data_IF_793761230270
#
_entry.id   IF_793761230270
#
_cell.length_a   1.000
_cell.length_b   1.000
_cell.length_c   1.000
_cell.angle_alpha   90.00
_cell.angle_beta   90.00
_cell.angle_gamma   90.00
#
_symmetry.space_group_name_H-M   'P 1'
#
loop_
_entity.id
_entity.type
_entity.pdbx_description
1 polymer ?
#
# COMPACT_ATOMS: atom_id res chain seq x y z
N UNK A 1 3.17 -10.33 15.46
CA UNK A 1 1.71 -10.69 15.49
C UNK A 1 0.89 -8.69 16.17
N UNK A 2 1.27 -8.80 17.03
CA UNK A 2 0.23 -7.32 17.32
C UNK A 2 0.37 -6.10 16.89
N UNK A 3 1.15 -5.93 16.19
CA UNK A 3 2.09 -4.72 15.26
C UNK A 3 1.29 -4.81 13.46
N UNK A 4 1.33 -5.98 13.13
CA UNK A 4 1.01 -6.35 11.98
C UNK A 4 -0.64 -6.02 11.82
N UNK A 5 -1.48 -6.91 12.60
CA UNK A 5 -3.02 -6.80 13.15
C UNK A 5 -3.24 -5.50 13.36
N UNK A 6 -2.75 -4.59 14.33
CA UNK A 6 -3.24 -3.46 14.45
C UNK A 6 -2.68 -2.65 13.33
N UNK A 7 -1.93 -2.83 12.12
CA UNK A 7 -1.81 -1.76 11.44
C UNK A 7 -2.70 -2.38 10.02
N UNK A 8 -3.10 -3.72 10.18
CA UNK A 8 -4.13 -4.20 8.85
C UNK A 8 -5.49 -3.39 9.09
N UNK A 9 -6.35 -3.34 10.47
CA UNK A 9 -7.10 -2.94 11.17
C UNK A 9 -7.48 -1.78 11.35
N UNK A 10 -6.10 -0.70 11.41
CA UNK A 10 -6.61 0.41 12.20
C UNK A 10 -7.78 0.94 11.21
N UNK A 11 -7.91 0.98 10.23
CA UNK A 11 -8.88 1.69 9.00
C UNK A 11 -10.06 1.48 9.37
N UNK A 12 -10.67 1.11 10.24
CA UNK A 12 -11.52 0.38 10.83
C UNK A 12 -11.97 1.72 11.93
N UNK A 13 -11.25 2.62 12.13
CA UNK A 13 -11.76 3.20 13.46
C UNK A 13 -10.65 4.81 12.69
N UNK A 14 -9.85 4.76 11.95
CA UNK A 14 -9.18 6.01 11.87
C UNK A 14 -8.20 5.33 10.54
N UNK A 15 -8.24 6.67 9.71
CA UNK A 15 -7.79 6.43 8.20
C UNK A 15 -6.32 6.36 8.67
N UNK A 16 -5.79 5.93 7.18
CA UNK A 16 -4.05 5.40 7.85
C UNK A 16 -3.21 7.17 7.66
N UNK A 17 -3.87 8.03 7.61
CA UNK A 17 -3.19 9.51 6.89
C UNK A 17 -3.50 10.01 8.52
N UNK A 18 -4.38 10.02 8.96
CA UNK A 18 -4.31 10.42 10.73
C UNK A 18 -3.81 9.49 11.54
N UNK A 19 -4.01 8.05 11.57
CA UNK A 19 -2.90 7.50 12.19
C UNK A 19 -0.95 8.05 11.91
N UNK A 20 -0.80 7.88 10.85
CA UNK A 20 0.75 8.59 10.04
C UNK A 20 0.55 9.34 10.95
N UNK A 21 0.00 10.85 10.86
CA UNK A 21 0.02 12.55 11.30
C UNK A 21 -0.11 12.10 12.96
N UNK A 22 -0.74 11.09 13.54
CA UNK A 22 0.02 11.00 15.31
C UNK A 22 1.09 10.48 15.38
N UNK A 23 1.45 9.86 14.39
CA UNK A 23 2.68 9.27 14.64
C UNK A 23 3.59 10.50 14.00
N UNK A 24 3.76 11.29 13.42
CA UNK A 24 4.48 12.66 13.16
C UNK A 24 4.27 13.82 14.35
N UNK A 25 3.12 13.52 14.71
CA UNK A 25 3.19 14.67 15.92
C UNK A 25 3.89 14.13 17.04
N UNK A 26 3.71 12.85 17.44
CA UNK A 26 4.54 12.22 18.67
C UNK A 26 6.37 12.25 18.64
N UNK A 27 6.36 12.08 17.25
CA UNK A 27 7.76 12.23 16.88
C UNK A 27 7.95 13.68 17.27
N UNK A 28 7.60 14.78 16.61
CA UNK A 28 8.15 15.54 16.37
C UNK A 28 7.81 16.43 18.09
N UNK A 29 7.09 16.42 18.77
CA UNK A 29 6.57 16.04 20.52
C UNK A 29 7.79 15.74 21.37
N UNK A 30 7.77 14.66 21.20
CA UNK A 30 9.18 14.02 22.11
C UNK A 30 10.01 14.76 22.92
N UNK A 31 9.91 15.78 23.70
CA UNK A 31 11.43 16.73 23.59
C UNK A 31 12.12 15.77 24.48
N UNK A 32 13.08 14.77 24.24
CA UNK A 32 14.26 14.18 24.84
C UNK A 32 14.24 12.81 24.62
N UNK A 33 13.21 11.80 24.04
CA UNK A 33 13.22 10.72 23.98
C UNK A 33 13.88 9.90 22.81
N UNK A 34 15.23 10.67 22.15
CA UNK A 34 15.27 9.78 20.97
C UNK A 34 15.34 8.27 20.72
N UNK A 35 15.19 7.67 21.69
CA UNK A 35 14.40 5.92 21.48
C UNK A 35 13.06 6.21 21.48
N UNK A 36 12.04 6.99 21.94
CA UNK A 36 10.44 7.05 20.94
C UNK A 36 11.01 7.42 19.55
N UNK A 37 11.16 8.20 19.13
CA UNK A 37 11.01 8.53 18.00
C UNK A 37 11.82 7.39 16.56
N UNK A 38 13.19 6.66 17.16
CA UNK A 38 13.96 5.69 16.72
C UNK A 38 12.27 4.63 16.49
N UNK A 39 12.37 4.20 17.68
CA UNK A 39 10.52 3.23 17.95
C UNK A 39 9.47 3.96 16.87
N UNK A 40 9.64 4.87 16.72
CA UNK A 40 8.15 5.51 15.56
C UNK A 40 9.05 5.43 14.14
N UNK A 41 10.12 5.86 13.93
CA UNK A 41 10.98 5.20 12.49
C UNK A 41 10.71 3.81 12.29
N UNK A 42 10.64 3.04 12.85
CA UNK A 42 11.12 1.48 13.25
C UNK A 42 9.36 1.03 12.76
N UNK A 43 8.45 1.26 13.79
CA UNK A 43 7.00 1.52 12.98
C UNK A 43 6.47 1.63 12.12
N UNK A 44 7.15 2.72 11.72
CA UNK A 44 6.99 3.54 10.35
C UNK A 44 7.70 2.49 8.97
N UNK A 45 8.73 2.18 9.22
CA UNK A 45 9.74 0.93 8.36
C UNK A 45 8.80 0.14 8.24
N UNK A 46 8.15 -0.70 9.74
CA UNK A 46 7.79 -2.26 9.64
C UNK A 46 6.28 -1.52 8.52
N UNK A 47 5.52 -0.75 9.01
CA UNK A 47 4.55 -0.66 8.27
C UNK A 47 4.67 -0.52 6.25
N UNK A 48 5.45 0.74 6.41
CA UNK A 48 5.69 0.43 4.79
C UNK A 48 6.12 -0.90 4.25
N UNK A 49 6.77 -1.23 5.09
CA UNK A 49 7.79 -2.77 4.44
C UNK A 49 6.54 -3.70 4.40
N UNK A 50 5.42 -3.95 5.52
CA UNK A 50 4.36 -4.51 5.29
C UNK A 50 2.64 -4.16 4.58
N UNK A 51 3.23 -3.14 4.02
CA UNK A 51 1.55 -2.81 3.11
C UNK A 51 2.73 -1.72 2.53
N UNK A 52 3.22 -1.62 1.29
CA UNK A 52 4.05 -0.91 0.82
C UNK A 52 2.87 -0.02 -0.39
N UNK A 53 1.90 -0.97 -1.08
CA UNK A 53 1.03 -0.60 -1.42
C UNK A 53 0.00 0.84 -1.46
N UNK A 54 -0.13 0.93 0.26
CA UNK A 54 -0.71 1.87 0.97
C UNK A 54 -0.05 3.33 1.11
N UNK A 55 1.49 3.07 1.30
CA UNK A 55 2.24 4.16 0.89
C UNK A 55 2.06 4.81 -0.46
N UNK A 56 1.92 3.75 -1.70
CA UNK A 56 2.16 4.44 -3.38
C UNK A 56 0.74 4.85 -3.41
N UNK A 57 -0.57 4.51 -2.61
CA UNK A 57 -1.80 4.85 -3.46
C UNK A 57 -2.03 6.05 -2.93
N UNK A 58 -1.69 6.53 -1.25
CA UNK A 58 -2.66 6.82 -0.65
C UNK A 58 -1.77 8.47 -0.45
N UNK A 59 -2.19 9.54 -1.39
CA UNK A 59 -1.38 10.80 -1.81
C UNK A 59 -1.56 11.42 0.14
N UNK A 60 -2.17 11.33 1.27
CA UNK A 60 -2.04 11.45 2.19
C UNK A 60 -0.80 11.02 3.61
N UNK A 61 -1.11 9.31 3.26
CA UNK A 61 0.29 8.89 3.45
C UNK A 61 1.99 9.44 2.63
N UNK A 62 1.62 9.92 1.48
CA UNK A 62 2.99 10.12 1.16
C UNK A 62 3.32 11.38 1.25
N UNK A 63 2.34 12.04 1.58
CA UNK A 63 2.39 13.74 2.34
C UNK A 63 2.84 13.77 3.40
N UNK A 64 2.51 13.21 4.20
CA UNK A 64 2.98 12.76 6.00
C UNK A 64 4.27 12.47 5.72
N UNK A 65 4.71 11.25 4.89
CA UNK A 65 5.81 10.76 4.39
C UNK A 65 7.36 11.98 4.67
N UNK A 66 6.93 12.76 3.45
CA UNK A 66 7.43 14.10 3.34
C UNK A 66 7.35 15.03 4.16
N UNK A 67 6.57 15.17 4.98
CA UNK A 67 6.57 16.16 6.35
C UNK A 67 8.06 14.65 7.65
N UNK A 68 7.30 13.99 7.38
CA UNK A 68 8.64 12.97 8.78
C UNK A 68 9.71 13.51 7.99
N UNK A 69 10.27 14.03 6.76
CA UNK A 69 11.28 14.20 6.27
C UNK A 69 12.26 15.59 6.61
N UNK A 70 10.85 16.33 6.25
CA UNK A 70 10.74 17.90 6.71
C UNK A 70 10.84 17.85 8.44
N UNK A 71 10.28 17.18 9.07
CA UNK A 71 10.55 17.34 10.40
C UNK A 71 12.02 16.60 11.15
N UNK A 72 12.16 15.56 10.19
CA UNK A 72 13.66 14.93 10.92
C UNK A 72 14.97 16.01 10.42
N UNK A 73 14.66 16.36 9.22
CA UNK A 73 15.89 17.13 9.22
C UNK A 73 16.00 18.58 10.37
N UNK A 74 15.00 18.85 10.38
CA UNK A 74 14.73 20.47 11.31
C UNK A 74 14.99 20.08 12.70
N UNK A 75 15.01 18.92 13.52
CA UNK A 75 15.58 18.48 14.31
C UNK A 75 17.09 17.71 14.67
N UNK A 76 17.64 17.51 13.18
CA UNK A 76 19.00 17.05 13.08
C UNK A 76 18.99 15.30 12.98
N UNK A 77 17.70 14.99 12.95
CA UNK A 77 17.91 13.51 12.76
C UNK A 77 17.80 12.96 11.44
N UNK A 78 18.35 13.54 10.15
CA UNK A 78 18.60 12.90 9.36
C UNK A 78 18.37 11.87 8.50
N UNK A 79 19.40 10.75 9.48
CA UNK A 79 19.38 9.53 9.63
C UNK A 79 17.73 8.50 10.01
N UNK A 80 17.34 9.10 10.95
CA UNK A 80 15.72 8.61 10.83
C UNK A 80 15.13 8.57 9.75
N UNK A 81 15.16 9.64 8.60
CA UNK A 81 14.48 9.74 7.59
C UNK A 81 14.43 8.29 6.73
N UNK A 82 16.22 7.92 6.37
CA UNK A 82 16.45 7.13 5.66
C UNK A 82 15.63 5.42 6.16
N UNK A 83 14.82 5.21 7.02
CA UNK A 83 14.28 4.32 7.77
C UNK A 83 12.62 4.29 7.54
N UNK A 84 12.22 5.51 6.53
CA UNK A 84 10.92 5.94 6.15
C UNK A 84 10.95 6.26 4.72
N UNK A 85 11.91 6.04 4.20
CA UNK A 85 12.04 6.37 2.72
C UNK A 85 11.07 5.57 1.87
N UNK A 86 10.15 6.22 0.89
CA UNK A 86 9.29 5.35 0.32
C UNK A 86 9.51 5.51 -1.22
N UNK A 87 10.86 5.82 -1.57
CA UNK A 87 10.96 6.23 -2.74
C UNK A 87 11.89 4.50 -3.51
N UNK A 88 11.71 3.97 -3.14
CA UNK A 88 12.39 2.30 -3.28
C UNK A 88 11.13 1.46 -3.53
N UNK A 89 9.80 2.07 -3.33
CA UNK A 89 8.62 0.93 -2.95
C UNK A 89 8.26 0.94 -4.76
N UNK A 90 8.05 -0.26 -5.12
CA UNK A 90 7.79 -0.52 -6.58
C UNK A 90 6.45 0.00 -6.76
N UNK A 91 5.76 0.76 -8.30
CA UNK A 91 4.60 1.31 -8.56
C UNK A 91 3.68 0.28 -8.35
N UNK A 92 2.16 0.70 -7.55
CA UNK A 92 1.16 -0.49 -7.29
C UNK A 92 -0.25 0.55 -8.44
N UNK A 93 -0.04 1.50 -8.83
CA UNK A 93 -1.21 1.63 -9.76
C UNK A 93 -1.36 0.59 -10.45
N UNK A 94 -1.48 -0.20 -10.93
CA UNK A 94 -2.21 -1.52 -11.67
C UNK A 94 -2.99 -1.84 -10.53
N UNK A 95 -2.77 -1.66 -9.18
CA UNK A 95 -4.42 -1.92 -8.11
C UNK A 95 -5.08 -0.96 -8.19
N UNK A 96 -5.11 0.70 -8.57
CA UNK A 96 -5.58 1.47 -8.39
C UNK A 96 -7.03 1.06 -9.68
N UNK A 97 -8.27 1.39 -8.85
CA UNK A 97 -9.89 0.82 -9.55
C UNK A 97 -9.76 1.20 -10.99
N UNK A 98 -9.10 0.81 -11.82
CA UNK A 98 -9.45 0.74 -13.46
C UNK A 98 -10.98 0.26 -13.77
N UNK A 99 -11.72 1.52 -14.00
CA UNK A 99 -12.38 0.41 -14.98
C UNK A 99 -12.28 -0.24 -16.14
N UNK A 100 -12.25 -1.62 -16.28
CA UNK A 100 -12.19 -2.28 -17.60
C UNK A 100 -13.20 -1.49 -18.44
N UNK A 101 -12.24 -0.62 -19.52
CA UNK A 101 -12.99 -0.17 -20.66
C UNK A 101 -13.20 -1.45 -21.88
N UNK A 102 -14.37 -2.17 -21.54
CA UNK A 102 -14.66 -3.27 -22.73
C UNK A 102 -14.65 -2.29 -24.27
N UNK A 103 -13.60 -2.48 -24.88
CA UNK A 103 -13.46 -2.52 -26.60
C UNK A 103 -14.87 -3.10 -26.42
N UNK A 104 -15.96 -2.36 -27.45
CA UNK A 104 -17.27 -3.17 -28.13
C UNK A 104 -16.48 -4.33 -28.28
N UNK A 105 -16.74 -5.32 -27.81
CA UNK A 105 -16.25 -6.85 -28.78
C UNK A 105 -17.57 -7.31 -29.74
N UNK A 106 -17.10 -7.36 -30.87
CA UNK A 106 -18.35 -8.27 -31.90
C UNK A 106 -17.90 -9.64 -31.00
N UNK A 107 -19.46 -9.94 -30.51
CA UNK A 107 -19.64 -11.07 -29.81
C UNK A 107 -19.99 -12.55 -30.47
N UNK A 108 -19.43 -12.46 -31.95
CA UNK A 108 -19.80 -13.31 -32.72
C UNK A 108 -18.68 -14.61 -32.56
N UNK A 109 -17.18 -14.15 -32.40
CA UNK A 109 -15.97 -15.26 -31.86
C UNK A 109 -15.98 -15.58 -30.64
N UNK A 110 -15.96 -15.44 -29.66
CA UNK A 110 -15.72 -16.59 -28.51
C UNK A 110 -16.62 -17.66 -28.67
N UNK A 111 -17.94 -17.74 -28.68
CA UNK A 111 -18.57 -18.74 -28.95
C UNK A 111 -17.90 -20.33 -29.57
N UNK A 112 -17.54 -20.16 -30.60
CA UNK A 112 -16.82 -21.60 -31.41
C UNK A 112 -15.34 -21.45 -31.10
N UNK A 113 -14.68 -20.92 -30.26
CA UNK A 113 -13.80 -21.07 -29.65
C UNK A 113 -13.72 -21.99 -28.33
N UNK A 114 -14.51 -22.34 -27.66
CA UNK A 114 -14.88 -22.98 -26.56
C UNK A 114 -15.56 -24.13 -26.69
N UNK A 115 -15.82 -24.45 -28.01
CA UNK A 115 -16.56 -25.45 -28.69
C UNK A 115 -15.02 -26.52 -28.78
N UNK A 116 -13.74 -25.69 -28.90
CA UNK A 116 -12.86 -26.48 -29.35
C UNK A 116 -11.12 -26.27 -28.36
N UNK A 117 -12.04 -25.69 -27.26
CA UNK A 117 -11.09 -25.62 -25.63
C UNK A 117 -11.09 -26.95 -24.85
N UNK A 118 -10.26 -27.55 -24.44
CA UNK A 118 -10.15 -28.88 -23.21
C UNK A 118 -10.28 -28.12 -22.23
N UNK A 119 -11.71 -29.00 -21.43
CA UNK A 119 -12.20 -28.56 -19.99
C UNK A 119 -10.90 -28.08 -19.27
N UNK A 120 -9.78 -28.48 -19.14
CA UNK A 120 -8.84 -28.44 -18.08
C UNK A 120 -8.19 -26.88 -18.39
N UNK A 121 -7.67 -26.37 -20.00
CA UNK A 121 -7.64 -25.53 -20.60
C UNK A 121 -8.62 -24.22 -19.88
N UNK A 122 -10.25 -24.27 -20.11
CA UNK A 122 -10.51 -23.77 -19.47
C UNK A 122 -11.01 -23.15 -17.67
N UNK A 123 -10.94 -24.02 -17.05
CA UNK A 123 -10.48 -23.94 -15.88
C UNK A 123 -9.70 -23.40 -15.21
N UNK A 124 -7.95 -23.25 -16.19
CA UNK A 124 -6.76 -22.53 -16.19
C UNK A 124 -7.19 -20.99 -15.73
N UNK A 125 -7.78 -20.84 -17.56
CA UNK A 125 -8.02 -19.70 -17.68
C UNK A 125 -8.83 -18.78 -17.11
N UNK A 126 -10.06 -19.52 -16.57
CA UNK A 126 -11.38 -19.12 -15.45
C UNK A 126 -10.00 -18.64 -13.80
N UNK A 127 -9.74 -19.17 -13.50
CA UNK A 127 -8.20 -19.25 -12.46
C UNK A 127 -7.74 -18.16 -12.57
N UNK A 128 -7.28 -18.15 -13.91
CA UNK A 128 -6.28 -16.80 -13.83
C UNK A 128 -6.78 -15.75 -13.95
N UNK A 129 -8.63 -15.47 -14.50
CA UNK A 129 -8.90 -14.10 -14.27
C UNK A 129 -9.45 -14.26 -12.97
N UNK A 130 -9.88 -14.86 -12.10
CA UNK A 130 -10.38 -14.67 -10.87
C UNK A 130 -8.98 -14.52 -9.99
N UNK A 131 -7.89 -15.27 -9.95
CA UNK A 131 -6.92 -15.20 -9.24
C UNK A 131 -5.87 -12.90 -9.44
N UNK A 132 -6.34 -13.14 -11.28
CA UNK A 132 -5.93 -11.65 -11.38
C UNK A 132 -6.77 -10.82 -10.95
N UNK A 133 -8.50 -11.07 -10.29
CA UNK A 133 -9.24 -10.09 -10.11
C UNK A 133 -9.32 -9.69 -8.33
N UNK A 134 -9.24 -11.49 -7.99
CA UNK A 134 -8.90 -11.25 -6.72
C UNK A 134 -7.77 -10.27 -5.72
N UNK A 135 -6.61 -10.52 -6.29
CA UNK A 135 -5.31 -9.94 -5.97
C UNK A 135 -5.56 -8.53 -6.04
N UNK A 136 -6.60 -7.40 -6.81
CA UNK A 136 -6.39 -6.27 -6.86
C UNK A 136 -7.20 -5.75 -5.42
N UNK A 137 -7.92 -6.91 -4.75
CA UNK A 137 -8.60 -6.34 -3.54
C UNK A 137 -7.79 -6.53 -2.30
N UNK A 138 -7.84 -5.08 -2.02
CA UNK A 138 -6.81 -4.84 -0.47
C UNK A 138 -8.05 -4.54 0.55
#
# INVERSE_FOLDING_TARGET
MLPRTFLLMHCWYVTSSELAGKLLMIYRDCKGAERTRLKICYLMRFWIMTFPAEFNLDLGLIRITEEFREVAAQLGCEEHFKLIDISTIPSYDWMRKLTQRKKQAKKGKASLLFDHLEPMELAEHLTFLEFKSIRRIS
#
